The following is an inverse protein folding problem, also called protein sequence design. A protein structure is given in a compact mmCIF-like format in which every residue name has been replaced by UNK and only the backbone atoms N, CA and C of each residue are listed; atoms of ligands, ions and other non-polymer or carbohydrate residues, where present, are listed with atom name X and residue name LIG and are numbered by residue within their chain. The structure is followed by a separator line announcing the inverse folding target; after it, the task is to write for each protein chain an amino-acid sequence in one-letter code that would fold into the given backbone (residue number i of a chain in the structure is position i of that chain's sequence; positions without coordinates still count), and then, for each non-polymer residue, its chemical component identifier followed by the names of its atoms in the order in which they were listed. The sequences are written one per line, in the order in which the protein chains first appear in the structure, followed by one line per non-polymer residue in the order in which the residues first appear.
data_IF_078234092338
#
_entry.id   IF_078234092338
#
_cell.length_a   1.000
_cell.length_b   1.000
_cell.length_c   1.000
_cell.angle_alpha   90.00
_cell.angle_beta   90.00
_cell.angle_gamma   90.00
#
_symmetry.space_group_name_H-M   'P 1'
#
loop_
_entity.id
_entity.type
_entity.pdbx_description
1 polymer ?
#
# COMPACT_ATOMS: atom_id res chain seq x y z
N UNK A 1 4.32 -1.75 8.66
CA UNK A 1 5.52 -0.70 8.84
C UNK A 1 5.98 0.46 7.77
N UNK A 2 5.96 1.65 8.24
CA UNK A 2 6.31 2.60 7.28
C UNK A 2 8.11 2.48 7.36
N UNK A 3 8.34 3.53 6.18
CA UNK A 3 9.95 3.56 5.49
C UNK A 3 10.01 2.03 5.20
N UNK A 4 9.27 0.46 5.49
CA UNK A 4 9.93 -0.73 4.92
C UNK A 4 10.17 -1.00 3.43
N UNK A 5 10.19 0.32 2.55
CA UNK A 5 10.51 0.02 1.34
C UNK A 5 9.10 0.27 0.35
N UNK A 6 8.07 0.07 0.88
CA UNK A 6 6.76 0.12 0.35
C UNK A 6 6.75 0.85 -1.13
N UNK A 7 6.67 2.09 -1.39
CA UNK A 7 6.65 2.84 -2.19
C UNK A 7 7.85 2.19 -3.33
N UNK A 8 9.08 1.87 -3.05
CA UNK A 8 9.80 1.23 -3.83
C UNK A 8 9.52 -0.24 -4.17
N UNK A 9 8.52 -0.80 -3.34
CA UNK A 9 8.10 -2.52 -3.98
C UNK A 9 7.11 -1.96 -4.93
N UNK A 10 5.88 -0.92 -4.67
CA UNK A 10 5.28 -0.91 -5.25
C UNK A 10 5.35 -0.67 -6.86
N UNK A 11 6.79 0.91 -6.79
CA UNK A 11 6.81 1.27 -8.28
C UNK A 11 7.92 0.46 -8.98
N UNK A 12 8.73 -0.16 -8.08
CA UNK A 12 9.46 -1.72 -8.75
C UNK A 12 8.50 -2.85 -9.66
N UNK A 13 7.25 -2.64 -8.46
CA UNK A 13 6.35 -3.98 -8.90
C UNK A 13 5.34 -3.97 -10.62
N UNK A 14 5.18 -2.11 -10.20
CA UNK A 14 4.51 -1.39 -11.17
C UNK A 14 5.24 -1.46 -12.69
N UNK A 15 6.82 -1.22 -12.93
CA UNK A 15 7.24 -1.15 -13.84
C UNK A 15 7.51 -2.48 -14.54
N UNK A 16 7.25 -3.76 -14.15
CA UNK A 16 7.48 -5.23 -14.44
C UNK A 16 6.31 -5.86 -15.01
N UNK A 17 5.35 -5.28 -14.14
CA UNK A 17 4.06 -5.41 -13.96
C UNK A 17 2.99 -4.75 -15.31
N UNK A 18 2.53 -5.48 -16.81
CA UNK A 18 1.81 -4.44 -17.57
C UNK A 18 -0.19 -4.31 -16.75
N UNK A 19 -0.55 -3.08 -17.43
CA UNK A 19 -1.63 -2.80 -17.33
C UNK A 19 -1.85 -2.71 -15.78
N UNK A 20 -0.90 -2.05 -14.90
CA UNK A 20 -0.76 -1.99 -13.42
C UNK A 20 -1.09 -0.59 -13.19
N UNK A 21 -1.98 -0.12 -12.04
CA UNK A 21 -2.15 1.14 -11.61
C UNK A 21 -1.31 1.21 -9.77
N UNK A 22 -0.84 2.33 -9.82
CA UNK A 22 -0.52 2.35 -7.99
C UNK A 22 -1.36 3.75 -7.92
N UNK A 23 -2.23 3.31 -6.73
CA UNK A 23 -2.86 4.24 -5.83
C UNK A 23 -2.33 3.93 -4.21
N UNK A 24 -1.01 5.33 -4.13
CA UNK A 24 -0.65 5.45 -2.95
C UNK A 24 -1.31 6.64 -1.70
N UNK A 25 -1.48 5.96 -0.85
CA UNK A 25 -2.40 6.71 0.50
C UNK A 25 -1.65 7.87 0.67
N UNK A 26 -0.61 8.30 0.65
CA UNK A 26 0.09 9.22 1.12
C UNK A 26 0.04 10.89 0.30
N UNK A 27 -1.29 10.33 -1.00
CA UNK A 27 -1.28 11.23 -1.92
C UNK A 27 -2.76 11.09 -1.26
N UNK A 28 -3.41 11.00 -0.49
CA UNK A 28 -4.64 11.89 0.26
C UNK A 28 -4.14 11.92 1.19
N UNK A 29 -3.55 12.55 2.19
CA UNK A 29 -3.25 13.42 3.11
C UNK A 29 -3.85 14.83 3.32
N UNK A 30 -4.36 14.99 4.21
CA UNK A 30 -5.19 16.97 3.94
C UNK A 30 -3.97 17.57 4.58
N UNK A 31 -4.54 18.89 3.83
CA UNK A 31 -3.78 19.94 4.09
C UNK A 31 -3.13 19.85 5.40
N UNK A 32 -2.34 20.44 5.67
CA UNK A 32 -1.60 20.31 7.39
C UNK A 32 -2.02 21.61 7.58
N UNK A 33 -2.89 22.44 7.59
CA UNK A 33 -3.60 24.18 8.12
C UNK A 33 -5.29 23.02 8.64
N UNK A 34 -5.51 21.40 8.43
CA UNK A 34 -6.88 21.11 8.79
C UNK A 34 -6.37 19.45 9.55
N UNK A 35 -5.11 19.30 9.75
CA UNK A 35 -4.69 18.56 10.47
C UNK A 35 -4.68 18.44 12.06
N UNK A 36 -5.90 18.30 12.92
CA UNK A 36 -6.22 18.36 13.97
C UNK A 36 -4.90 18.07 14.95
N UNK A 37 -4.81 19.22 16.20
CA UNK A 37 -3.70 18.96 17.13
C UNK A 37 -4.06 17.98 18.24
N UNK A 38 -3.51 17.32 19.10
CA UNK A 38 -4.50 16.44 20.29
C UNK A 38 -3.86 17.88 21.57
N UNK A 39 -3.89 16.87 22.82
CA UNK A 39 -4.08 17.90 24.06
C UNK A 39 -2.59 17.95 23.92
N UNK A 40 -1.73 17.69 23.59
CA UNK A 40 -0.14 17.99 23.90
C UNK A 40 0.11 19.22 22.55
N UNK A 41 -0.76 19.21 21.55
CA UNK A 41 -0.32 20.13 20.53
C UNK A 41 0.55 19.46 19.38
N UNK A 42 0.35 18.24 18.93
CA UNK A 42 0.96 17.73 18.00
C UNK A 42 0.05 17.20 16.93
N UNK A 43 0.12 17.39 15.73
CA UNK A 43 -0.54 16.82 14.30
C UNK A 43 -1.07 15.57 14.07
N UNK A 44 -2.08 15.13 14.19
CA UNK A 44 -2.87 13.72 14.05
C UNK A 44 -2.67 13.42 12.85
N UNK A 45 -1.45 12.80 12.06
CA UNK A 45 -1.45 12.63 10.63
C UNK A 45 -1.66 10.98 10.67
N UNK A 46 -1.08 10.42 11.60
CA UNK A 46 -1.51 8.72 11.80
C UNK A 46 -2.54 8.48 12.10
N UNK A 47 -3.85 8.95 11.85
CA UNK A 47 -5.19 8.91 11.92
C UNK A 47 -6.22 8.21 10.64
N UNK A 48 -6.99 7.79 10.22
CA UNK A 48 -8.08 7.96 9.53
C UNK A 48 -8.46 9.17 9.04
N UNK A 49 -8.53 10.11 9.64
CA UNK A 49 -9.19 11.27 9.70
C UNK A 49 -8.02 12.49 9.25
N UNK A 50 -6.87 12.42 9.49
CA UNK A 50 -5.69 12.99 8.28
C UNK A 50 -5.65 12.68 6.89
N UNK A 51 -6.68 11.49 6.13
CA UNK A 51 -6.78 11.58 4.84
C UNK A 51 -8.31 11.72 4.33
N UNK A 52 -8.27 12.02 3.04
CA UNK A 52 -9.25 12.21 2.43
C UNK A 52 -9.57 10.81 1.43
N UNK A 53 -9.78 10.10 2.46
CA UNK A 53 -9.95 8.35 2.40
C UNK A 53 -11.76 8.39 1.09
N UNK A 54 -12.51 9.31 1.38
CA UNK A 54 -13.33 9.55 0.81
C UNK A 54 -13.23 9.63 -1.15
N UNK A 55 -12.00 10.49 -1.52
CA UNK A 55 -11.48 11.01 -2.63
C UNK A 55 -10.67 9.58 -2.98
N UNK A 56 -9.98 9.05 -2.22
CA UNK A 56 -9.23 7.87 -2.02
C UNK A 56 -9.93 6.47 -2.83
N UNK A 57 -11.02 6.17 -1.87
CA UNK A 57 -12.05 5.28 -2.59
C UNK A 57 -12.65 5.91 -3.67
N UNK A 58 -12.98 6.94 -4.22
CA UNK A 58 -13.83 7.21 -5.12
C UNK A 58 -12.70 7.02 -6.21
N UNK A 59 -11.48 7.41 -6.41
CA UNK A 59 -10.11 6.55 -7.42
C UNK A 59 -10.40 5.11 -7.51
N UNK A 60 -10.47 4.45 -6.04
CA UNK A 60 -10.19 3.12 -6.61
C UNK A 60 -11.47 2.51 -7.12
N UNK A 61 -12.51 2.95 -7.16
CA UNK A 61 -13.93 2.56 -7.70
C UNK A 61 -14.15 3.47 -9.30
N UNK A 62 -13.47 4.22 -9.32
CA UNK A 62 -13.12 4.81 -10.63
C UNK A 62 -12.30 3.57 -11.76
N UNK A 63 -11.21 3.46 -10.69
CA UNK A 63 -10.50 2.19 -11.56
C UNK A 63 -11.15 0.87 -12.15
N UNK A 64 -11.48 0.49 -10.58
CA UNK A 64 -12.68 -0.92 -10.74
C UNK A 64 -13.69 -0.44 -11.46
N UNK A 65 -14.27 0.33 -12.31
CA UNK A 65 -15.14 0.48 -13.13
C UNK A 65 -14.75 0.59 -14.68
N UNK A 66 -13.65 0.91 -15.01
CA UNK A 66 -13.02 0.90 -16.28
C UNK A 66 -11.72 1.23 -16.24
N UNK A 67 -10.70 -0.04 -15.79
CA UNK A 67 -9.55 0.34 -15.76
C UNK A 67 -8.57 0.53 -16.95
N UNK A 68 -9.07 0.35 -18.16
CA UNK A 68 -8.69 0.69 -19.42
C UNK A 68 -9.01 2.30 -19.29
N UNK A 69 -9.82 2.60 -19.04
CA UNK A 69 -9.93 4.01 -19.77
C UNK A 69 -9.25 5.07 -18.58
N UNK A 70 -9.18 4.23 -17.24
CA UNK A 70 -8.24 4.81 -16.11
C UNK A 70 -7.29 5.21 -16.80
N UNK A 71 -6.65 3.77 -17.39
CA UNK A 71 -5.29 3.53 -17.21
C UNK A 71 -4.99 4.83 -18.41
N UNK A 72 -5.66 5.08 -19.54
CA UNK A 72 -5.52 6.08 -20.18
C UNK A 72 -5.51 7.39 -20.08
N UNK A 73 -6.01 7.65 -19.33
CA UNK A 73 -6.28 8.70 -18.69
C UNK A 73 -5.37 9.55 -18.07
N UNK A 74 -4.53 8.44 -17.39
CA UNK A 74 -3.23 8.22 -16.75
C UNK A 74 -1.88 8.74 -17.60
N UNK A 75 -1.84 8.75 -18.94
CA UNK A 75 -0.82 8.35 -20.00
C UNK A 75 0.27 7.19 -19.22
N UNK A 76 0.09 6.73 -18.99
CA UNK A 76 0.68 5.23 -18.34
C UNK A 76 0.35 4.05 -19.19
N UNK A 77 0.68 4.24 -20.31
CA UNK A 77 0.96 2.89 -21.24
C UNK A 77 2.79 2.55 -20.87
N UNK A 78 2.30 1.01 -19.90
CA UNK A 78 3.54 0.41 -19.69
C UNK A 78 3.07 -0.85 -21.12
N UNK A 79 4.26 -1.25 -21.58
CA UNK A 79 4.47 -2.26 -22.61
C UNK A 79 3.10 -3.52 -22.89
N UNK A 80 2.19 -2.84 -23.30
CA UNK A 80 0.87 -3.61 -23.40
C UNK A 80 1.64 -5.26 -24.43
N UNK A 81 1.16 -6.22 -24.04
CA UNK A 81 1.29 -7.33 -24.82
C UNK A 81 0.04 -7.47 -25.12
N UNK A 82 -0.41 -8.27 -26.60
CA UNK A 82 -1.70 -8.03 -27.23
C UNK A 82 -1.67 -9.39 -26.71
N UNK A 83 -3.44 -8.96 -26.30
CA UNK A 83 -4.01 -10.14 -25.80
C UNK A 83 -4.35 -10.57 -24.17
N UNK A 84 -3.64 -10.07 -23.12
CA UNK A 84 -4.12 -10.24 -22.14
C UNK A 84 -4.45 -8.84 -20.89
N UNK A 85 -6.07 -8.96 -20.95
CA UNK A 85 -6.47 -8.23 -19.69
C UNK A 85 -6.90 -8.27 -18.55
N UNK A 86 -5.78 -8.51 -18.11
CA UNK A 86 -5.92 -8.96 -16.19
C UNK A 86 -4.90 -7.08 -16.01
N UNK A 87 -5.97 -6.49 -15.24
CA UNK A 87 -5.53 -5.23 -14.71
C UNK A 87 -5.39 -5.28 -13.21
N UNK A 88 -4.52 -4.72 -12.84
CA UNK A 88 -3.07 -4.69 -11.95
C UNK A 88 -3.93 -3.70 -11.24
N UNK A 89 -4.15 -3.61 -9.79
CA UNK A 89 -4.39 -2.08 -8.76
C UNK A 89 -3.15 -2.71 -7.61
N UNK A 90 -2.35 -1.77 -7.42
CA UNK A 90 -1.37 -1.78 -6.37
C UNK A 90 -1.85 -1.05 -5.51
N UNK A 91 -2.29 -1.16 -4.83
CA UNK A 91 -2.72 -0.29 -3.36
C UNK A 91 -1.52 -0.17 -2.74
N UNK A 92 -1.07 0.72 -2.66
CA UNK A 92 0.20 1.28 -1.14
C UNK A 92 -0.08 2.34 -0.21
N UNK A 93 0.47 1.68 1.24
CA UNK A 93 0.44 2.41 2.00
C UNK A 93 -0.80 1.84 2.83
N UNK A 94 -0.80 1.12 3.69
CA UNK A 94 -1.30 1.23 4.80
C UNK A 94 -0.66 0.61 5.99
N UNK A 95 -0.16 1.47 6.85
CA UNK A 95 -0.39 0.89 8.37
C UNK A 95 -0.72 1.94 9.30
N UNK A 96 -1.03 2.22 10.49
CA UNK A 96 -0.91 3.18 11.14
C UNK A 96 -0.28 3.83 12.23
N UNK A 97 1.02 2.98 12.23
CA UNK A 97 2.17 3.43 12.86
C UNK A 97 3.99 3.02 12.72
N UNK A 98 4.87 3.83 12.49
CA UNK A 98 5.91 3.32 12.25
C UNK A 98 7.05 4.33 13.20
N UNK A 99 7.69 3.54 13.91
CA UNK A 99 8.92 3.99 14.91
C UNK A 99 9.85 3.14 14.30
N UNK A 100 10.33 3.11 13.07
CA UNK A 100 11.54 3.19 12.49
C UNK A 100 12.01 4.18 12.12
N UNK A 101 13.15 4.77 13.09
CA UNK A 101 14.23 5.95 12.62
C UNK A 101 13.89 7.27 12.28
N UNK A 102 12.65 7.43 12.71
CA UNK A 102 11.74 8.74 12.72
C UNK A 102 12.22 9.46 13.86
N UNK A 103 12.52 10.73 13.91
CA UNK A 103 12.50 11.49 15.11
C UNK A 103 11.22 12.53 14.71
N UNK A 104 10.19 12.19 15.57
CA UNK A 104 8.94 13.17 15.00
C UNK A 104 9.38 14.33 15.79
N UNK A 105 8.67 15.30 15.02
CA UNK A 105 8.81 16.82 16.25
C UNK A 105 7.29 17.01 16.68
N UNK A 106 7.03 16.75 18.03
CA UNK A 106 8.65 16.51 18.97
C UNK A 106 8.21 14.80 18.98
N UNK A 107 9.68 14.75 19.92
CA UNK A 107 9.82 13.35 20.13
C UNK A 107 8.92 12.53 20.77
N UNK A 108 8.67 11.13 20.38
CA UNK A 108 7.84 10.47 21.36
C UNK A 108 7.96 10.14 22.73
N UNK A 109 6.94 10.43 24.05
CA UNK A 109 7.33 10.42 25.25
C UNK A 109 8.29 9.14 25.06
N UNK A 110 8.98 8.65 26.17
CA UNK A 110 9.61 7.56 26.82
C UNK A 110 8.34 6.52 27.02
N UNK A 111 8.54 5.44 26.41
CA UNK A 111 7.33 3.77 26.46
C UNK A 111 6.36 4.25 26.23
N UNK A 112 5.94 5.39 25.30
CA UNK A 112 4.86 5.41 24.01
C UNK A 112 5.11 4.08 23.13
N UNK A 113 5.87 3.36 22.60
CA UNK A 113 6.07 2.68 21.75
C UNK A 113 5.52 1.46 22.55
N UNK A 114 6.06 0.57 23.45
CA UNK A 114 5.28 -0.19 24.47
C UNK A 114 4.51 -0.19 24.86
N UNK A 115 3.54 0.98 25.28
CA UNK A 115 2.54 1.25 25.94
C UNK A 115 1.34 1.51 24.77
N UNK A 116 1.72 1.98 24.04
CA UNK A 116 0.73 2.06 22.86
C UNK A 116 0.53 2.10 21.58
N UNK A 117 1.84 2.23 20.52
CA UNK A 117 2.16 1.58 19.51
C UNK A 117 1.90 -0.32 19.25
N UNK A 118 2.70 -0.71 20.09
CA UNK A 118 2.68 -2.05 20.11
C UNK A 118 1.48 -2.76 20.05
N UNK A 119 0.50 -2.10 21.28
CA UNK A 119 -0.37 -3.02 21.33
C UNK A 119 -1.64 -2.80 20.18
N UNK A 120 -1.35 -1.22 20.04
CA UNK A 120 -2.39 -0.55 19.12
C UNK A 120 -2.25 -1.91 17.41
N UNK A 121 -0.61 -1.73 16.99
CA UNK A 121 -0.42 -2.46 15.52
C UNK A 121 -0.86 -3.90 16.10
N UNK A 122 -0.95 -4.60 17.23
CA UNK A 122 -0.96 -5.92 17.45
C UNK A 122 -2.53 -5.77 17.19
N UNK A 123 -3.37 -5.26 17.83
CA UNK A 123 -4.91 -5.05 17.86
C UNK A 123 -5.20 -5.09 16.04
N UNK A 124 -4.74 -3.82 15.32
CA UNK A 124 -4.85 -3.89 13.73
C UNK A 124 -4.63 -5.13 13.19
N UNK A 125 -3.23 -5.57 13.46
CA UNK A 125 -2.96 -7.03 13.00
C UNK A 125 -3.98 -7.76 13.09
N UNK A 126 -4.62 -7.89 13.98
CA UNK A 126 -5.49 -9.09 14.69
C UNK A 126 -6.97 -8.65 13.59
N UNK A 127 -7.07 -7.69 13.72
CA UNK A 127 -8.11 -7.09 12.93
C UNK A 127 -8.24 -7.52 11.67
N UNK A 128 -7.06 -7.11 10.96
CA UNK A 128 -6.61 -7.52 9.24
C UNK A 128 -7.22 -8.92 9.27
N UNK A 129 -6.14 -10.17 10.25
CA UNK A 129 -6.20 -11.40 9.67
C UNK A 129 -7.24 -11.72 10.42
N UNK A 130 -8.76 -11.55 10.86
CA UNK A 130 -9.86 -11.73 10.98
C UNK A 130 -10.90 -11.72 9.91
N UNK A 131 -10.26 -10.38 8.95
CA UNK A 131 -11.61 -9.97 8.40
C UNK A 131 -10.96 -10.36 6.55
N UNK A 132 -9.21 -10.61 6.56
CA UNK A 132 -8.87 -11.25 5.44
C UNK A 132 -8.47 -12.67 5.47
N UNK A 133 -8.42 -13.48 4.30
CA UNK A 133 -7.87 -14.32 4.48
C UNK A 133 -6.78 -15.22 3.81
N UNK A 134 -6.53 -14.21 3.14
CA UNK A 134 -5.32 -14.58 2.25
C UNK A 134 -3.68 -13.18 2.08
N UNK A 135 -3.30 -13.23 3.45
CA UNK A 135 -2.56 -12.14 3.75
C UNK A 135 -1.17 -12.77 3.52
N UNK A 136 -0.48 -12.55 2.96
CA UNK A 136 1.00 -12.82 2.84
C UNK A 136 2.24 -11.89 3.96
N UNK A 137 2.88 -12.22 4.94
CA UNK A 137 3.65 -11.56 5.53
C UNK A 137 5.32 -11.85 5.12
N UNK A 138 5.68 -10.63 4.61
CA UNK A 138 6.85 -10.10 4.14
C UNK A 138 7.98 -9.88 5.62
N UNK A 139 8.98 -10.76 5.21
CA UNK A 139 10.25 -10.58 6.12
C UNK A 139 11.54 -9.37 5.47
N UNK A 140 11.09 -8.69 6.32
CA UNK A 140 11.75 -7.22 6.41
C UNK A 140 13.25 -7.24 6.49
N UNK A 141 13.31 -8.46 6.53
CA UNK A 141 15.06 -8.78 6.68
C UNK A 141 15.89 -9.13 5.63
N UNK A 142 15.12 -9.60 4.74
CA UNK A 142 15.11 -10.28 3.25
C UNK A 142 15.67 -8.74 2.12
N UNK A 143 16.73 -9.37 1.85
CA UNK A 143 17.19 -8.59 0.48
C UNK A 143 16.21 -7.60 -0.28
N UNK A 144 16.09 -6.53 -0.65
CA UNK A 144 15.35 -5.78 -1.50
C UNK A 144 15.04 -6.64 -2.74
N UNK A 145 15.37 -6.86 -3.56
CA UNK A 145 15.88 -7.71 -4.08
C UNK A 145 14.90 -9.04 -4.31
N UNK A 146 15.19 -9.47 -3.36
CA UNK A 146 14.97 -10.74 -2.85
C UNK A 146 13.41 -10.38 -2.67
N UNK A 147 13.17 -9.94 -1.95
CA UNK A 147 11.62 -9.41 -1.30
C UNK A 147 11.07 -9.17 -3.05
N UNK A 148 11.48 -8.32 -4.35
CA UNK A 148 11.12 -8.18 -4.78
C UNK A 148 10.65 -8.87 -5.88
N UNK A 149 11.36 -10.27 -6.38
CA UNK A 149 11.60 -11.27 -6.86
C UNK A 149 10.60 -12.32 -6.35
N UNK A 150 10.34 -12.32 -4.77
CA UNK A 150 9.28 -13.28 -4.76
C UNK A 150 7.67 -12.70 -4.43
N UNK A 151 7.68 -10.92 -4.37
CA UNK A 151 6.31 -10.61 -4.38
C UNK A 151 5.94 -10.54 -6.22
N UNK A 152 6.73 -10.56 -7.14
CA UNK A 152 6.91 -10.51 -8.39
C UNK A 152 6.41 -11.71 -8.75
N UNK A 153 7.08 -13.10 -8.60
CA UNK A 153 6.61 -14.37 -8.85
C UNK A 153 5.40 -14.43 -8.40
N UNK A 154 4.71 -14.50 -7.31
CA UNK A 154 3.33 -14.73 -6.78
C UNK A 154 2.39 -13.77 -7.54
N UNK A 155 2.74 -12.46 -7.40
CA UNK A 155 1.68 -11.97 -8.69
C UNK A 155 1.57 -12.35 -10.01
N UNK A 156 2.49 -12.12 -10.80
CA UNK A 156 2.84 -13.13 -11.76
C UNK A 156 1.90 -14.46 -12.03
N UNK A 157 2.18 -15.23 -11.21
CA UNK A 157 1.31 -16.79 -10.86
C UNK A 157 0.29 -16.54 -10.73
N UNK A 158 -0.90 -15.22 -10.06
CA UNK A 158 -2.21 -15.31 -10.05
C UNK A 158 -2.58 -14.86 -11.34
N UNK A 159 -1.27 -13.69 -12.13
CA UNK A 159 -2.34 -13.35 -12.83
C UNK A 159 -2.31 -14.36 -14.05
N UNK A 160 -1.33 -15.56 -14.04
CA UNK A 160 -1.15 -16.54 -15.35
C UNK A 160 -3.02 -17.34 -14.84
N UNK A 161 -2.89 -17.65 -13.22
CA UNK A 161 -4.23 -18.52 -13.18
C UNK A 161 -5.40 -17.64 -13.40
N UNK A 162 -5.74 -16.36 -12.93
CA UNK A 162 -7.16 -15.41 -13.77
C UNK A 162 -6.78 -15.83 -15.39
N UNK A 163 -6.28 -16.12 -16.09
CA UNK A 163 -5.82 -15.74 -17.53
C UNK A 163 -5.82 -17.00 -17.87
N UNK A 164 -6.22 -18.50 -16.91
CA UNK A 164 -6.57 -20.14 -17.25
C UNK A 164 -5.26 -20.09 -18.23
N UNK A 165 -3.95 -20.16 -18.20
CA UNK A 165 -2.75 -20.28 -18.87
C UNK A 165 -2.18 -21.49 -17.34
N UNK A 166 -2.48 -22.56 -17.23
CA UNK A 166 -2.44 -23.34 -16.60
C UNK A 166 -0.40 -23.64 -16.94
N UNK A 167 0.64 -23.54 -16.10
CA UNK A 167 2.08 -23.62 -16.41
C UNK A 167 2.05 -24.92 -16.56
N UNK A 168 2.15 -25.63 -17.90
CA UNK A 168 2.58 -26.49 -18.60
C UNK A 168 3.75 -26.83 -17.63
N UNK A 169 4.22 -27.77 -17.04
CA UNK A 169 5.08 -28.53 -16.45
C UNK A 169 6.08 -29.32 -17.16
#
# INVERSE_FOLDING_TARGET
MTNGGKSTMSSSLHLRIPNSCIIAQDAFFKDDSVIALDSNGFKQYDVLDALHMDRMMSKIESWRKDPDSFLASQSLKTQCSVGEEVFVLIVEGFLIFNYGSRVYTPPDLPGYFDGYVWPMYLKNRQEMEDMVLDIVFLDGLESKEGLLDYVYRDVTMEIQRLMGKDLAV
#
